data_IF_715491129854
#
_entry.id   IF_715491129854
#
_cell.length_a   1.000
_cell.length_b   1.000
_cell.length_c   1.000
_cell.angle_alpha   90.00
_cell.angle_beta   90.00
_cell.angle_gamma   90.00
#
_symmetry.space_group_name_H-M   'P 1'
#
loop_
_entity.id
_entity.type
_entity.pdbx_description
1 polymer ?
#
# COMPACT_ATOMS: atom_id res chain seq x y z
N UNK A 1 35.60 6.95 3.11
CA UNK A 1 34.11 6.22 2.79
C UNK A 1 34.19 5.50 1.40
N UNK A 2 33.58 4.50 1.27
CA UNK A 2 33.56 3.48 0.35
C UNK A 2 32.24 3.69 -0.23
N UNK A 3 32.11 4.28 -1.71
CA UNK A 3 30.68 3.91 -2.13
C UNK A 3 30.39 2.81 -3.10
N UNK A 4 29.24 2.45 -2.62
CA UNK A 4 28.99 0.67 -3.19
C UNK A 4 27.37 1.28 -4.23
N UNK A 5 27.76 1.06 -5.28
CA UNK A 5 26.58 1.12 -5.98
C UNK A 5 25.70 -0.18 -6.54
N UNK A 6 24.89 -0.57 -6.40
CA UNK A 6 24.00 -1.77 -7.22
C UNK A 6 24.35 -2.12 -8.48
N UNK A 7 24.88 -3.50 -8.95
CA UNK A 7 25.67 -4.23 -9.76
C UNK A 7 25.21 -3.16 -11.52
N UNK A 8 23.68 -3.21 -11.78
CA UNK A 8 23.66 -2.54 -12.90
C UNK A 8 23.57 -0.76 -12.90
N UNK A 9 23.61 -0.13 -11.73
CA UNK A 9 24.46 1.15 -11.83
C UNK A 9 25.96 1.44 -11.85
N UNK A 10 26.40 0.25 -11.72
CA UNK A 10 28.08 0.49 -11.58
C UNK A 10 28.57 0.02 -12.92
N UNK A 11 27.52 -0.84 -13.91
CA UNK A 11 28.16 -1.44 -14.85
C UNK A 11 27.48 0.11 -15.64
N UNK A 12 26.60 0.53 -15.46
CA UNK A 12 26.24 1.72 -16.52
C UNK A 12 27.45 2.93 -16.38
N UNK A 13 27.93 3.14 -15.12
CA UNK A 13 28.86 4.41 -14.48
C UNK A 13 30.21 3.33 -15.19
N UNK A 14 30.38 2.34 -15.51
CA UNK A 14 31.95 1.84 -16.38
C UNK A 14 31.75 1.90 -17.34
N UNK A 15 30.35 1.58 -18.36
CA UNK A 15 30.30 1.88 -19.91
C UNK A 15 29.49 3.17 -20.17
N UNK A 16 29.63 4.26 -19.65
CA UNK A 16 29.84 5.47 -19.96
C UNK A 16 30.77 6.21 -19.07
N UNK A 17 32.02 5.66 -18.60
CA UNK A 17 33.19 6.12 -18.27
C UNK A 17 33.09 7.40 -17.12
N UNK A 18 31.74 7.10 -16.56
CA UNK A 18 31.34 8.07 -15.18
C UNK A 18 31.87 7.90 -14.03
N UNK A 19 33.51 7.00 -14.13
CA UNK A 19 33.88 6.45 -12.83
C UNK A 19 33.97 7.40 -11.63
N UNK A 20 35.33 8.73 -12.11
CA UNK A 20 35.82 9.60 -11.28
C UNK A 20 34.28 10.40 -11.05
N UNK A 21 33.45 10.70 -11.94
CA UNK A 21 32.39 11.86 -11.76
C UNK A 21 32.00 11.45 -10.48
N UNK A 22 31.60 10.50 -11.08
CA UNK A 22 30.36 9.03 -9.31
C UNK A 22 31.48 9.54 -8.18
N UNK A 23 32.36 8.93 -8.31
CA UNK A 23 33.66 9.43 -6.95
C UNK A 23 33.67 10.74 -6.36
N UNK A 24 33.42 11.72 -7.27
CA UNK A 24 33.45 13.13 -6.33
C UNK A 24 32.20 13.41 -5.75
N UNK A 25 31.11 13.07 -6.50
CA UNK A 25 29.52 12.96 -5.86
C UNK A 25 29.67 13.05 -4.48
N UNK A 26 29.10 13.95 -3.42
CA UNK A 26 29.10 13.96 -2.36
C UNK A 26 27.49 13.55 -1.88
N UNK A 27 26.87 13.95 -2.47
CA UNK A 27 25.13 13.69 -2.42
C UNK A 27 24.81 12.86 -3.32
N UNK A 28 23.17 12.31 -3.39
CA UNK A 28 22.08 12.05 -4.07
C UNK A 28 21.95 12.87 -5.03
N UNK A 29 21.93 14.00 -4.78
CA UNK A 29 21.72 14.95 -5.82
C UNK A 29 22.87 15.46 -6.28
N UNK A 30 23.49 14.97 -6.61
CA UNK A 30 24.91 14.65 -7.28
C UNK A 30 24.84 13.94 -8.34
N UNK A 31 24.53 13.09 -7.66
CA UNK A 31 24.28 11.47 -8.79
C UNK A 31 23.53 11.82 -9.61
N UNK A 32 21.99 12.37 -9.47
CA UNK A 32 21.12 12.47 -9.75
C UNK A 32 21.30 13.42 -10.96
N UNK A 33 22.54 13.79 -11.44
CA UNK A 33 22.71 15.08 -12.49
C UNK A 33 23.35 13.98 -13.64
N UNK A 34 24.29 13.24 -13.09
CA UNK A 34 24.85 12.61 -14.30
C UNK A 34 23.92 10.72 -14.32
N UNK A 35 23.20 10.50 -13.55
CA UNK A 35 22.83 9.09 -13.77
C UNK A 35 21.06 9.70 -14.55
N UNK A 36 20.97 8.05 -14.99
CA UNK A 36 19.06 8.26 -15.29
C UNK A 36 18.36 8.25 -14.11
N UNK A 37 17.28 9.03 -14.05
CA UNK A 37 16.45 8.75 -13.34
C UNK A 37 15.71 7.40 -12.34
N UNK A 38 15.64 6.63 -13.79
CA UNK A 38 15.10 5.59 -13.25
C UNK A 38 15.72 4.87 -11.85
N UNK A 39 16.86 4.50 -12.01
CA UNK A 39 17.96 4.36 -10.69
C UNK A 39 17.68 4.78 -9.47
N UNK A 40 17.00 5.78 -9.76
CA UNK A 40 16.87 6.54 -7.89
C UNK A 40 15.41 5.94 -7.59
N UNK A 41 14.72 5.04 -8.51
CA UNK A 41 13.04 4.92 -7.50
C UNK A 41 13.69 3.21 -6.55
N UNK A 42 13.03 3.71 -5.69
CA UNK A 42 13.33 3.01 -4.28
C UNK A 42 11.78 2.58 -4.03
N UNK A 43 11.86 1.43 -2.80
CA UNK A 43 10.41 1.17 -2.26
C UNK A 43 9.80 2.25 -1.90
N UNK A 44 9.88 3.25 -1.58
CA UNK A 44 8.78 4.36 -1.25
C UNK A 44 8.05 4.89 -2.60
N UNK A 45 8.09 4.44 -3.50
CA UNK A 45 7.77 4.98 -5.05
C UNK A 45 7.06 4.58 -5.74
N UNK A 46 6.82 2.98 -4.92
CA UNK A 46 5.87 1.75 -5.39
C UNK A 46 4.46 1.79 -4.80
N UNK A 47 3.94 2.49 -5.86
CA UNK A 47 2.43 2.22 -5.59
C UNK A 47 1.72 0.85 -4.46
N UNK A 48 1.31 0.95 -3.70
CA UNK A 48 0.84 0.09 -2.68
C UNK A 48 -0.31 -0.95 -3.15
N UNK A 49 -0.98 -0.36 -3.60
CA UNK A 49 -2.27 -0.81 -4.22
C UNK A 49 -1.76 -1.70 -5.90
N UNK A 50 -0.97 -1.10 -6.66
CA UNK A 50 -0.54 -2.15 -7.74
C UNK A 50 0.39 -2.93 -7.20
N UNK A 51 1.36 -3.21 -5.86
CA UNK A 51 1.73 -4.20 -5.70
C UNK A 51 0.92 -5.18 -5.11
N UNK A 52 -0.04 -4.90 -4.65
CA UNK A 52 -1.38 -5.56 -4.20
C UNK A 52 -1.84 -6.66 -5.05
N UNK A 53 -1.97 -6.31 -6.42
CA UNK A 53 -2.41 -6.43 -7.87
C UNK A 53 -1.73 -7.30 -8.16
N UNK A 54 -0.34 -7.13 -8.17
CA UNK A 54 0.62 -8.22 -8.91
C UNK A 54 0.61 -9.14 -7.78
N UNK A 55 0.82 -9.20 -6.69
CA UNK A 55 0.90 -10.12 -5.66
C UNK A 55 0.03 -11.06 -5.76
N UNK A 56 -1.36 -10.88 -5.94
CA UNK A 56 -2.69 -11.26 -5.89
C UNK A 56 -2.83 -12.19 -7.48
N UNK A 57 -2.07 -11.35 -8.29
CA UNK A 57 -1.93 -12.51 -9.40
C UNK A 57 -1.21 -13.68 -9.63
N UNK A 58 0.45 -13.51 -8.82
CA UNK A 58 0.95 -14.94 -8.36
C UNK A 58 0.37 -15.58 -7.32
N UNK A 59 -0.48 -14.78 -6.16
CA UNK A 59 -0.47 -16.18 -5.40
C UNK A 59 -1.75 -16.74 -5.83
N UNK A 60 -2.48 -16.97 -6.78
CA UNK A 60 -3.20 -17.76 -7.40
C UNK A 60 -2.51 -19.37 -7.92
N UNK A 61 -1.18 -19.06 -8.17
CA UNK A 61 -0.47 -20.24 -8.54
C UNK A 61 0.69 -20.68 -7.48
N UNK A 62 0.62 -20.54 -6.28
CA UNK A 62 1.49 -20.85 -4.67
C UNK A 62 0.89 -21.22 -4.09
N UNK A 63 1.09 -21.94 -3.74
CA UNK A 63 0.47 -23.05 -2.58
C UNK A 63 0.49 -22.33 -1.45
N UNK A 64 1.78 -21.56 -1.01
CA UNK A 64 2.14 -21.35 -0.06
C UNK A 64 1.86 -19.65 -0.09
N UNK A 65 2.44 -18.81 1.08
CA UNK A 65 2.30 -17.47 1.22
C UNK A 65 3.44 -16.63 0.41
N UNK A 66 3.15 -15.51 -0.35
CA UNK A 66 4.36 -14.69 -0.43
C UNK A 66 5.10 -13.99 0.79
N UNK A 67 6.46 -13.94 1.20
CA UNK A 67 7.08 -13.21 1.90
C UNK A 67 7.79 -12.12 1.20
N UNK A 68 6.52 -10.89 1.16
CA UNK A 68 6.89 -9.69 0.76
C UNK A 68 6.52 -8.59 1.37
N UNK A 69 7.24 -7.54 1.69
CA UNK A 69 7.14 -6.81 2.42
C UNK A 69 6.67 -5.22 1.71
N UNK A 70 5.85 -4.69 1.95
CA UNK A 70 5.21 -3.35 1.56
C UNK A 70 6.07 -2.22 2.72
N UNK A 71 7.06 -1.78 1.61
CA UNK A 71 7.52 -0.30 2.49
C UNK A 71 7.07 0.28 2.14
N UNK A 72 6.68 1.13 3.02
CA UNK A 72 6.08 2.75 3.72
C UNK A 72 6.79 4.04 4.05
N UNK A 73 6.41 5.06 3.60
CA UNK A 73 7.40 5.77 4.07
C UNK A 73 6.80 6.20 5.85
N UNK A 74 7.89 6.90 6.19
CA UNK A 74 7.45 6.69 7.83
C UNK A 74 6.08 8.07 7.93
N UNK A 75 6.08 9.01 7.45
CA UNK A 75 5.01 9.89 7.07
C UNK A 75 3.69 9.65 5.92
N UNK A 76 3.63 7.82 5.87
CA UNK A 76 2.12 7.22 5.46
C UNK A 76 1.12 7.80 6.13
N UNK A 77 -0.30 8.05 5.09
CA UNK A 77 -1.09 7.74 6.30
C UNK A 77 -1.87 7.05 6.99
N UNK A 78 -2.34 6.42 7.75
CA UNK A 78 -3.07 5.34 8.30
C UNK A 78 -4.06 4.67 8.03
N UNK A 79 -4.98 5.60 7.21
CA UNK A 79 -5.94 4.62 6.37
C UNK A 79 -5.44 3.77 5.20
N UNK A 80 -3.75 4.65 4.84
CA UNK A 80 -3.37 3.86 3.83
C UNK A 80 -3.00 2.22 4.15
N UNK A 81 -2.42 2.51 5.18
CA UNK A 81 -2.01 0.95 5.70
C UNK A 81 -3.33 -0.03 5.84
N UNK A 82 -4.68 0.53 6.59
CA UNK A 82 -5.55 0.52 6.67
C UNK A 82 -6.15 -0.53 5.36
N UNK A 83 -6.33 0.62 4.56
CA UNK A 83 -6.53 0.00 2.52
C UNK A 83 -5.63 -1.13 1.60
N UNK A 84 -4.06 -1.05 2.44
CA UNK A 84 -3.54 -2.19 1.96
C UNK A 84 -4.03 -4.15 2.70
N UNK A 85 -4.23 -3.71 3.63
CA UNK A 85 -4.96 -4.62 4.55
C UNK A 85 -6.12 -5.48 3.88
N UNK A 86 -7.46 -4.30 3.37
CA UNK A 86 -8.33 -4.38 3.28
C UNK A 86 -8.05 -4.99 1.92
N UNK A 87 -7.46 -4.48 0.90
CA UNK A 87 -7.06 -5.30 -0.48
C UNK A 87 -6.91 -6.20 -0.70
N UNK A 88 -5.56 -6.28 0.28
CA UNK A 88 -4.72 -7.80 0.30
C UNK A 88 -5.15 -8.78 0.33
N UNK A 89 -6.68 -8.68 1.23
CA UNK A 89 -7.83 -9.53 1.93
C UNK A 89 -8.42 -9.63 0.57
N UNK A 90 -9.36 -8.93 -0.06
CA UNK A 90 -10.11 -8.79 -1.36
C UNK A 90 -9.21 -9.60 -2.89
N UNK A 91 -8.29 -9.01 -2.51
CA UNK A 91 -7.20 -10.89 -3.85
C UNK A 91 -7.03 -11.22 -3.44
N UNK A 92 -7.47 -11.80 -2.31
CA UNK A 92 -7.06 -13.30 -1.67
C UNK A 92 -5.61 -13.66 -1.62
N UNK A 93 -5.00 -12.81 -0.85
CA UNK A 93 -3.57 -12.92 -0.41
C UNK A 93 -3.94 -13.22 0.99
N UNK A 94 -2.69 -14.58 0.74
CA UNK A 94 -2.81 -15.43 2.23
C UNK A 94 -1.74 -14.19 3.11
N UNK A 95 -0.96 -14.13 3.25
CA UNK A 95 -0.62 -12.71 3.98
C UNK A 95 0.42 -11.80 3.23
N UNK A 96 -0.01 -10.60 3.97
CA UNK A 96 1.24 -9.10 3.69
C UNK A 96 1.65 -9.10 4.33
N UNK A 97 2.81 -8.42 4.54
CA UNK A 97 3.52 -7.86 5.52
C UNK A 97 3.75 -6.13 5.09
N UNK A 98 3.76 -5.60 6.20
CA UNK A 98 3.76 -3.80 5.84
C UNK A 98 4.87 -3.85 7.14
N UNK A 99 5.89 -2.87 6.55
CA UNK A 99 6.93 -2.43 7.29
C UNK A 99 6.97 -0.73 7.17
N UNK A 100 6.10 0.47 7.74
CA UNK A 100 6.47 1.34 8.01
C UNK A 100 7.93 2.22 8.53
N UNK A 101 8.25 3.28 7.85
CA UNK A 101 9.72 3.89 8.32
C UNK A 101 9.41 3.96 9.67
N UNK A 102 10.29 4.35 10.64
CA UNK A 102 10.08 4.74 11.94
C UNK A 102 9.19 4.01 12.94
N UNK A 103 8.65 2.93 12.30
CA UNK A 103 8.00 1.99 13.20
C UNK A 103 8.91 0.98 14.41
N UNK A 104 9.83 0.97 14.21
CA UNK A 104 11.25 0.37 14.68
C UNK A 104 12.76 0.96 14.51
N UNK A 105 13.25 0.49 15.84
CA UNK A 105 15.00 1.07 16.02
C UNK A 105 15.62 0.94 14.50
N UNK A 106 15.88 1.89 13.74
CA UNK A 106 16.43 1.67 12.36
C UNK A 106 18.21 0.94 12.78
N UNK A 107 18.55 0.00 11.99
CA UNK A 107 19.41 -0.39 11.53
C UNK A 107 20.68 -0.03 11.23
N UNK A 108 19.96 0.80 9.88
CA UNK A 108 20.36 1.75 9.26
C UNK A 108 20.07 2.96 9.05
N UNK A 109 21.13 4.06 9.34
CA UNK A 109 20.80 5.45 9.76
C UNK A 109 21.12 6.02 8.45
N UNK A 110 20.20 7.40 7.83
CA UNK A 110 20.43 8.01 6.65
C UNK A 110 20.89 9.66 7.64
N UNK A 111 22.03 10.18 7.60
CA UNK A 111 22.80 11.45 7.71
C UNK A 111 21.61 12.43 6.97
N UNK A 112 20.58 12.39 6.90
CA UNK A 112 19.31 13.48 6.56
C UNK A 112 18.78 14.58 7.47
N UNK A 113 18.43 15.76 7.20
CA UNK A 113 17.50 16.87 7.65
C UNK A 113 16.39 16.12 7.91
N UNK A 114 16.00 16.38 9.18
CA UNK A 114 14.72 15.74 9.47
C UNK A 114 13.67 15.94 8.95
N UNK A 115 13.13 15.14 8.18
CA UNK A 115 11.67 15.48 7.30
C UNK A 115 10.38 16.90 8.90
N UNK A 116 9.81 17.40 7.75
CA UNK A 116 8.87 18.19 8.67
C UNK A 116 7.81 17.29 9.57
N UNK A 117 7.63 15.98 8.68
CA UNK A 117 7.05 14.74 9.85
C UNK A 117 7.72 14.63 11.31
N UNK A 118 9.10 14.13 10.47
CA UNK A 118 9.42 13.50 12.42
C UNK A 118 9.90 14.99 12.93
N UNK A 119 9.84 16.36 12.97
CA UNK A 119 9.94 17.29 13.75
C UNK A 119 8.74 17.34 14.07
N UNK A 120 7.30 17.20 14.02
CA UNK A 120 6.08 17.23 14.41
C UNK A 120 5.53 15.71 15.17
N UNK A 121 6.46 15.18 14.95
CA UNK A 121 5.79 13.64 15.21
C UNK A 121 5.70 13.61 16.94
N UNK A 122 6.62 14.51 17.46
CA UNK A 122 6.59 14.27 19.12
C UNK A 122 6.46 15.73 19.69
N UNK A 123 5.70 16.34 19.06
CA UNK A 123 5.20 17.68 19.49
C UNK A 123 4.31 17.73 19.71
N UNK A 124 3.61 18.46 20.93
CA UNK A 124 2.61 18.22 21.06
C UNK A 124 1.53 19.08 20.97
N UNK A 125 0.20 19.23 20.44
CA UNK A 125 -1.05 20.05 19.68
C UNK A 125 -1.99 19.86 20.52
N UNK A 126 -2.79 20.60 20.95
CA UNK A 126 -4.00 20.89 22.01
C UNK A 126 -5.22 20.73 20.38
N UNK A 127 -5.56 19.30 20.82
CA UNK A 127 -6.38 19.26 19.82
C UNK A 127 -8.23 19.02 20.44
N UNK A 128 -8.71 19.71 20.08
CA UNK A 128 -10.41 19.45 20.72
C UNK A 128 -11.23 18.72 19.22
N UNK A 129 -11.52 17.15 19.72
CA UNK A 129 -11.98 16.81 19.39
C UNK A 129 -13.58 15.81 19.65
N UNK A 130 -14.44 15.86 19.05
CA UNK A 130 -16.34 15.78 20.06
C UNK A 130 -16.13 16.67 20.75
N UNK A 131 -15.88 17.71 21.15
CA UNK A 131 -16.33 18.89 22.57
C UNK A 131 -15.16 18.38 23.48
N UNK A 132 -14.43 17.17 23.48
CA UNK A 132 -13.26 17.26 24.26
C UNK A 132 -11.73 17.74 23.92
N UNK A 133 -11.04 18.48 25.16
CA UNK A 133 -10.29 18.91 24.98
C UNK A 133 -9.02 17.88 25.01
N UNK A 134 -7.80 17.33 23.77
CA UNK A 134 -7.06 16.34 23.97
C UNK A 134 -5.54 16.80 23.64
N UNK A 135 -4.31 16.64 24.54
CA UNK A 135 -2.91 16.86 24.55
C UNK A 135 -2.47 15.65 23.66
N UNK A 136 -2.83 16.26 22.11
CA UNK A 136 -1.99 14.51 21.49
C UNK A 136 -0.57 14.98 20.33
N UNK A 137 0.19 14.28 20.37
CA UNK A 137 1.24 14.35 19.75
C UNK A 137 0.98 13.83 18.12
N UNK A 138 1.65 14.75 17.29
CA UNK A 138 1.84 15.02 15.84
C UNK A 138 1.73 13.48 15.15
N UNK A 139 2.17 12.38 15.68
CA UNK A 139 2.09 10.64 15.13
C UNK A 139 0.64 10.39 15.48
N UNK A 140 -0.14 11.20 16.71
CA UNK A 140 -1.28 10.15 17.17
C UNK A 140 -2.61 9.98 16.50
N UNK A 141 -2.97 9.00 16.06
CA UNK A 141 -4.04 8.83 15.24
C UNK A 141 -5.69 9.43 15.75
N UNK A 142 -6.07 9.64 14.94
CA UNK A 142 -7.16 10.46 15.32
C UNK A 142 -8.31 10.09 14.17
N UNK A 143 -9.56 10.15 14.60
CA UNK A 143 -10.89 10.05 13.52
C UNK A 143 -11.64 10.95 13.27
N UNK A 144 -11.51 11.13 11.71
CA UNK A 144 -12.53 12.05 11.09
C UNK A 144 -13.93 12.24 10.92
N UNK A 145 -14.78 13.18 10.98
CA UNK A 145 -16.12 13.31 11.28
C UNK A 145 -16.78 11.99 10.22
N UNK A 146 -16.07 11.95 9.14
CA UNK A 146 -16.45 10.73 7.82
C UNK A 146 -15.68 9.50 8.06
N UNK A 147 -15.38 9.44 9.51
CA UNK A 147 -14.84 8.03 9.86
C UNK A 147 -13.00 7.23 9.22
N UNK A 148 -12.84 8.47 8.66
CA UNK A 148 -11.03 7.86 8.18
C UNK A 148 -10.30 7.96 9.35
N UNK A 149 -9.61 7.59 9.47
CA UNK A 149 -7.80 7.55 10.57
C UNK A 149 -7.39 8.87 9.79
N UNK A 150 -6.62 9.04 10.67
CA UNK A 150 -5.31 9.90 10.16
C UNK A 150 -4.94 10.48 11.29
N UNK A 151 -3.23 10.75 11.12
CA UNK A 151 -2.72 11.24 12.42
C UNK A 151 -2.96 13.05 12.54
N UNK A 152 -2.57 13.43 13.49
CA UNK A 152 -2.96 14.97 13.84
C UNK A 152 -1.96 15.74 12.63
N UNK A 153 -0.38 15.12 12.53
CA UNK A 153 0.40 15.50 11.15
C UNK A 153 -0.41 15.96 9.87
N UNK A 154 -0.86 14.97 9.43
CA UNK A 154 -1.98 14.52 8.31
C UNK A 154 -2.55 15.47 8.94
N UNK A 155 -3.80 15.69 9.71
CA UNK A 155 -5.08 16.18 9.75
C UNK A 155 -4.70 18.24 9.70
N UNK A 156 -3.94 18.51 10.15
CA UNK A 156 -2.96 19.96 10.29
C UNK A 156 -2.66 19.88 8.98
N UNK A 157 -2.18 19.35 8.00
CA UNK A 157 -1.57 19.32 6.94
C UNK A 157 -2.41 19.34 5.56
N UNK A 158 -3.45 18.65 5.98
CA UNK A 158 -4.28 18.60 4.97
C UNK A 158 -5.82 20.17 5.48
N UNK A 159 -5.44 20.50 6.75
CA UNK A 159 -6.37 21.54 6.87
C UNK A 159 -7.68 21.04 7.36
N UNK A 160 -7.68 19.75 7.62
CA UNK A 160 -8.83 19.26 8.49
C UNK A 160 -8.80 19.34 9.79
N UNK A 161 -8.02 20.15 10.47
CA UNK A 161 -7.45 20.54 11.55
C UNK A 161 -6.64 22.15 11.83
N UNK A 162 -7.91 23.03 12.06
CA UNK A 162 -7.46 24.55 11.95
C UNK A 162 -7.67 25.03 13.25
N UNK A 163 -6.50 26.03 13.30
CA UNK A 163 -6.26 26.53 14.30
C UNK A 163 -6.77 27.93 15.14
N UNK A 164 -7.62 27.80 15.71
CA UNK A 164 -8.81 28.43 16.57
C UNK A 164 -8.38 29.27 17.99
N UNK A 165 -7.96 30.26 18.12
CA UNK A 165 -7.56 31.01 19.56
C UNK A 165 -6.43 30.06 20.05
N UNK A 166 -5.98 29.50 19.99
CA UNK A 166 -4.36 28.77 20.07
C UNK A 166 -4.77 27.29 20.69
N UNK A 167 -6.04 26.85 20.27
CA UNK A 167 -6.39 25.54 19.95
C UNK A 167 -6.37 24.84 18.39
N UNK A 168 -6.42 23.60 17.83
CA UNK A 168 -6.43 23.22 16.96
C UNK A 168 -8.26 22.44 17.34
N UNK A 169 -8.63 22.75 16.13
CA UNK A 169 -10.14 22.28 16.36
C UNK A 169 -10.80 21.86 14.52
N UNK A 170 -11.59 20.81 14.51
CA UNK A 170 -12.04 20.36 13.12
C UNK A 170 -12.57 21.26 12.74
N UNK A 171 -11.68 21.65 11.15
CA UNK A 171 -12.32 22.88 10.44
C UNK A 171 -13.63 21.69 9.63
N UNK A 172 -14.70 22.59 9.01
CA UNK A 172 -15.87 22.33 7.78
C UNK A 172 -15.11 21.58 7.28
N UNK A 173 -15.10 20.11 6.96
CA UNK A 173 -14.01 19.71 5.79
C UNK A 173 -14.28 20.11 4.69
N UNK A 174 -13.59 20.65 3.67
CA UNK A 174 -13.70 20.66 2.25
C UNK A 174 -12.96 19.41 1.71
N UNK A 175 -13.71 18.42 1.42
CA UNK A 175 -13.27 17.07 0.95
C UNK A 175 -12.22 17.27 -0.63
N UNK A 176 -10.99 17.75 0.21
CA UNK A 176 -9.71 17.29 -0.97
C UNK A 176 -9.94 16.32 -1.42
N UNK A 177 -9.46 16.02 -2.60
CA UNK A 177 -9.65 14.90 -3.57
C UNK A 177 -8.97 14.02 -2.69
N UNK A 178 -9.32 12.67 -2.01
CA UNK A 178 -8.50 11.36 -2.19
C UNK A 178 -7.88 11.22 -3.47
N UNK A 179 -6.71 10.67 -3.28
CA UNK A 179 -6.10 10.02 -4.57
C UNK A 179 -7.06 8.50 -4.82
N UNK A 180 -8.16 8.33 -4.10
CA UNK A 180 -9.51 7.53 -4.40
C UNK A 180 -9.68 7.70 -5.19
N UNK A 181 -9.87 9.05 -5.71
CA UNK A 181 -10.85 9.09 -7.65
C UNK A 181 -10.42 8.93 -8.58
N UNK A 182 -9.31 9.76 -8.98
CA UNK A 182 -8.07 9.18 -9.86
C UNK A 182 -7.67 7.85 -9.94
N UNK A 183 -7.49 6.90 -8.69
CA UNK A 183 -7.43 5.59 -9.54
C UNK A 183 -8.27 4.77 -9.19
N UNK A 184 -9.59 4.96 -8.73
CA UNK A 184 -10.98 4.05 -8.81
C UNK A 184 -11.22 4.51 -10.23
N UNK A 185 -11.44 5.04 -10.72
CA UNK A 185 -12.20 5.75 -12.35
C UNK A 185 -10.85 5.19 -13.19
N UNK A 186 -10.00 5.06 -13.22
CA UNK A 186 -8.92 4.67 -14.17
C UNK A 186 -8.49 2.86 -14.07
N UNK A 187 -8.97 2.52 -12.73
CA UNK A 187 -9.00 1.12 -12.60
C UNK A 187 -10.31 0.45 -13.43
N UNK A 188 -11.36 1.12 -13.54
CA UNK A 188 -12.52 0.46 -14.17
C UNK A 188 -12.61 0.50 -15.53
N UNK A 189 -11.79 1.63 -16.17
CA UNK A 189 -11.56 1.43 -17.75
C UNK A 189 -10.86 1.10 -18.57
N UNK A 190 -9.96 -0.32 -17.78
CA UNK A 190 -9.16 -1.07 -18.12
C UNK A 190 -9.03 -2.45 -17.22
N UNK A 191 -9.86 -2.63 -16.29
CA UNK A 191 -10.34 -3.62 -16.08
C UNK A 191 -11.46 -4.13 -16.82
N UNK A 192 -11.54 -5.05 -18.04
CA UNK A 192 -12.27 -6.19 -18.58
C UNK A 192 -12.84 -6.55 -17.76
N UNK A 193 -14.69 -6.51 -17.94
CA UNK A 193 -15.85 -7.48 -17.78
C UNK A 193 -15.78 -7.38 -16.22
N UNK A 194 -16.23 -6.74 -15.52
CA UNK A 194 -17.15 -6.64 -14.45
C UNK A 194 -17.89 -8.40 -14.27
N UNK A 195 -17.33 -8.80 -13.84
CA UNK A 195 -17.61 -10.36 -12.79
C UNK A 195 -18.20 -9.92 -11.57
N UNK A 196 -20.02 -10.01 -11.60
CA UNK A 196 -20.91 -9.73 -10.43
C UNK A 196 -20.26 -11.65 -10.00
N UNK A 197 -20.83 -11.88 -8.64
CA UNK A 197 -21.02 -12.61 -7.80
C UNK A 197 -21.84 -13.72 -8.47
N UNK A 198 -22.91 -13.24 -9.35
CA UNK A 198 -24.19 -14.10 -9.76
C UNK A 198 -24.32 -14.95 -10.95
N UNK A 199 -22.75 -14.84 -12.12
CA UNK A 199 -22.60 -15.80 -12.63
C UNK A 199 -21.72 -17.23 -12.71
N UNK A 200 -21.48 -17.95 -11.37
CA UNK A 200 -20.98 -19.09 -11.37
C UNK A 200 -21.60 -20.25 -12.39
N UNK A 201 -21.23 -20.28 -14.12
CA UNK A 201 -21.28 -21.04 -14.55
C UNK A 201 -21.47 -23.14 -14.24
N UNK A 202 -22.41 -23.29 -13.66
CA UNK A 202 -22.36 -24.61 -12.77
C UNK A 202 -22.77 -25.70 -14.20
N UNK A 203 -21.92 -26.99 -14.57
CA UNK A 203 -22.49 -27.29 -15.43
C UNK A 203 -23.48 -28.49 -14.83
N UNK A 204 -23.53 -29.07 -15.92
CA UNK A 204 -24.70 -29.94 -15.84
C UNK A 204 -24.24 -31.39 -15.25
N UNK A 205 -24.68 -31.53 -13.90
CA UNK A 205 -24.42 -33.37 -13.13
C UNK A 205 -24.60 -34.28 -14.33
N UNK A 206 -23.47 -34.99 -14.27
CA UNK A 206 -23.72 -36.66 -15.06
C UNK A 206 -24.89 -36.87 -14.26
N UNK A 207 -24.91 -37.13 -13.17
CA UNK A 207 -25.43 -37.91 -12.24
C UNK A 207 -27.15 -37.56 -12.00
N UNK A 208 -26.95 -36.54 -11.47
CA UNK A 208 -28.84 -35.64 -11.45
C UNK A 208 -29.49 -35.03 -12.53
N UNK A 209 -28.55 -34.69 -13.56
CA UNK A 209 -28.91 -33.80 -14.88
C UNK A 209 -29.08 -32.07 -14.69
N UNK A 210 -29.19 -32.10 -13.37
CA UNK A 210 -29.16 -30.39 -12.73
C UNK A 210 -28.01 -29.44 -13.11
N UNK A 211 -28.26 -28.16 -13.34
CA UNK A 211 -27.17 -27.18 -13.50
C UNK A 211 -26.13 -27.51 -11.77
N UNK A 212 -25.59 -28.07 -11.09
CA UNK A 212 -25.25 -28.12 -10.02
C UNK A 212 -23.72 -28.53 -9.76
N UNK A 213 -23.39 -28.69 -10.92
CA UNK A 213 -21.58 -29.28 -10.57
C UNK A 213 -20.97 -28.12 -10.82
N UNK A 214 -19.75 -28.28 -9.53
CA UNK A 214 -18.85 -27.66 -9.42
C UNK A 214 -17.55 -28.08 -9.25
N UNK A 215 -16.51 -27.41 -9.57
CA UNK A 215 -15.32 -28.17 -9.39
C UNK A 215 -14.27 -27.83 -8.39
N UNK A 216 -14.35 -28.37 -7.05
CA UNK A 216 -13.48 -28.17 -6.29
C UNK A 216 -12.32 -29.54 -5.30
N UNK A 217 -11.05 -28.54 -5.49
CA UNK A 217 -9.95 -29.19 -5.11
C UNK A 217 -8.98 -30.35 -6.42
N UNK A 218 -10.14 -30.17 -7.95
CA UNK A 218 -9.45 -30.90 -8.79
C UNK A 218 -10.68 -32.11 -8.79
N UNK A 219 -11.94 -32.24 -7.90
CA UNK A 219 -13.15 -33.06 -7.85
C UNK A 219 -14.57 -32.38 -8.72
N UNK A 220 -14.78 -32.83 -9.49
CA UNK A 220 -16.32 -32.61 -9.59
C UNK A 220 -17.29 -33.08 -8.74
N UNK A 221 -18.00 -32.16 -8.14
CA UNK A 221 -18.78 -32.17 -7.18
C UNK A 221 -20.29 -31.63 -7.33
N UNK A 222 -21.21 -32.46 -7.17
CA UNK A 222 -22.68 -32.13 -7.70
C UNK A 222 -23.41 -31.05 -5.85
N UNK A 223 -23.56 -29.72 -5.95
CA UNK A 223 -24.52 -29.08 -5.11
C UNK A 223 -25.47 -29.69 -4.59
N UNK A 224 -26.15 -30.45 -5.22
CA UNK A 224 -27.82 -30.99 -4.87
C UNK A 224 -27.57 -32.29 -3.94
N UNK A 225 -27.89 -31.59 -2.72
CA UNK A 225 -28.40 -32.39 -1.28
C UNK A 225 -28.46 -33.78 -1.51
N UNK A 226 -29.26 -33.78 -2.32
CA UNK A 226 -30.26 -35.06 -3.20
C UNK A 226 -29.77 -36.17 -3.67
N UNK A 227 -28.22 -35.84 -4.47
CA UNK A 227 -27.57 -36.33 -5.54
C UNK A 227 -26.47 -37.20 -5.07
N UNK A 228 -25.32 -36.24 -4.16
CA UNK A 228 -24.02 -37.15 -3.52
C UNK A 228 -23.17 -37.41 -4.60
N UNK A 229 -23.08 -36.92 -6.43
CA UNK A 229 -22.60 -36.99 -7.29
C UNK A 229 -20.88 -36.15 -6.71
N UNK A 230 -19.45 -37.24 -6.69
CA UNK A 230 -18.18 -36.67 -6.67
C UNK A 230 -17.27 -37.66 -7.66
N UNK A 231 -16.87 -36.73 -8.61
CA UNK A 231 -15.61 -37.72 -9.52
C UNK A 231 -14.14 -36.90 -8.87
N UNK A 232 -13.36 -37.36 -9.04
CA UNK A 232 -11.95 -36.68 -9.04
C UNK A 232 -11.20 -37.23 -10.76
N UNK A 233 -10.78 -36.37 -10.89
CA UNK A 233 -9.92 -36.66 -12.51
C UNK A 233 -8.31 -37.13 -11.69
N UNK A 234 -7.81 -38.41 -11.89
CA UNK A 234 -6.83 -38.67 -11.25
C UNK A 234 -5.98 -38.37 -12.71
#
# INVERSE_FOLDING_TARGET
MFKVFHSTVDAYIQQHNLGEEAQKCTSVEDLRKILPAHFFRTAHFIDPAKRIIVQGLWQRYIDHSISSTVNLAEDIDPETISSIYLDAWRHGLKGITVYREGSRYPILSTESQKTDFERNKEELHDVELEGEQKLLRGDDVIELPDGRLTTVYHAMASGALKKDGGRYVLGKAEAHPTQKEAVAEKIHSDAGADMSAADMKLSKCPSCGKKTLRIHNGCHECLSSECGFSKCEI
#
